data_IF_100762431251
#
_entry.id   IF_100762431251
#
_cell.length_a   1.000
_cell.length_b   1.000
_cell.length_c   1.000
_cell.angle_alpha   90.00
_cell.angle_beta   90.00
_cell.angle_gamma   90.00
#
_symmetry.space_group_name_H-M   'P 1'
#
loop_
_entity.id
_entity.type
_entity.pdbx_description
1 polymer ?
#
# COMPACT_ATOMS: atom_id res chain seq x y z
N UNK A 1 -36.43 11.50 -17.16
CA UNK A 1 -35.44 9.93 -17.56
C UNK A 1 -34.90 10.42 -15.77
N UNK A 2 -34.71 9.05 -14.66
CA UNK A 2 -34.44 9.49 -14.08
C UNK A 2 -32.96 8.73 -13.47
N UNK A 3 -31.85 9.61 -13.90
CA UNK A 3 -30.66 9.51 -13.75
C UNK A 3 -30.09 8.32 -12.34
N UNK A 4 -30.09 7.02 -12.83
CA UNK A 4 -29.69 6.25 -11.90
C UNK A 4 -28.26 6.39 -11.93
N UNK A 5 -27.70 7.16 -10.64
CA UNK A 5 -26.29 7.30 -10.56
C UNK A 5 -25.55 6.20 -9.70
N UNK A 6 -25.10 5.57 -10.17
CA UNK A 6 -24.23 3.72 -9.54
C UNK A 6 -23.27 4.10 -8.87
N UNK A 7 -23.28 4.45 -7.82
CA UNK A 7 -22.59 4.84 -6.70
C UNK A 7 -21.13 3.44 -6.79
N UNK A 8 -19.93 3.60 -7.10
CA UNK A 8 -19.11 3.04 -7.61
C UNK A 8 -18.13 2.99 -6.02
N UNK A 9 -18.38 1.76 -5.19
CA UNK A 9 -17.62 1.34 -4.10
C UNK A 9 -16.03 1.19 -4.22
N UNK A 10 -15.28 2.16 -4.26
CA UNK A 10 -13.70 2.04 -4.03
C UNK A 10 -13.15 0.98 -3.67
N UNK A 11 -12.28 0.08 -3.86
CA UNK A 11 -11.41 -1.04 -2.94
C UNK A 11 -10.45 -0.20 -1.71
N UNK A 12 -10.43 -0.66 -0.98
CA UNK A 12 -9.55 -0.32 0.32
C UNK A 12 -8.00 -0.44 -0.07
N UNK A 13 -7.29 -0.57 -0.68
CA UNK A 13 -6.22 -0.72 -1.22
C UNK A 13 -6.39 -0.82 -3.43
N UNK A 14 -5.41 -0.03 -3.54
CA UNK A 14 -4.94 0.70 -5.37
C UNK A 14 -3.68 -0.25 -5.12
N UNK A 15 -2.92 -1.29 -6.25
CA UNK A 15 -1.44 -1.28 -6.56
C UNK A 15 -1.42 0.27 -7.21
N UNK A 16 -0.12 0.67 -7.12
CA UNK A 16 0.12 1.35 -7.93
C UNK A 16 1.45 1.25 -8.83
N UNK A 17 1.93 1.38 -9.95
CA UNK A 17 3.20 0.93 -10.24
C UNK A 17 3.49 2.25 -11.16
N UNK A 18 4.58 2.82 -10.98
CA UNK A 18 5.18 3.72 -12.10
C UNK A 18 5.46 3.48 -13.27
N UNK A 19 4.76 3.86 -14.30
CA UNK A 19 5.17 3.61 -15.94
C UNK A 19 6.41 4.19 -16.02
N UNK A 20 7.00 3.85 -16.87
CA UNK A 20 8.52 4.30 -17.51
C UNK A 20 8.34 5.91 -18.07
N UNK A 21 9.00 6.41 -18.16
CA UNK A 21 9.03 7.70 -18.14
C UNK A 21 10.02 7.72 -19.46
N UNK A 22 9.44 8.03 -20.93
CA UNK A 22 9.20 8.45 -21.82
C UNK A 22 10.75 7.80 -22.70
N UNK A 23 11.29 6.44 -22.77
CA UNK A 23 12.30 5.76 -23.13
C UNK A 23 13.55 6.21 -22.67
N UNK A 24 13.86 6.73 -21.72
CA UNK A 24 14.63 6.18 -20.86
C UNK A 24 14.88 4.83 -19.94
N UNK A 25 15.83 4.36 -19.97
CA UNK A 25 15.66 2.89 -19.46
C UNK A 25 16.45 3.31 -17.37
N UNK A 26 15.57 3.86 -17.00
CA UNK A 26 15.50 4.29 -16.12
C UNK A 26 13.81 3.34 -15.40
N UNK A 27 14.25 1.79 -14.99
CA UNK A 27 13.30 0.80 -14.63
C UNK A 27 12.97 1.50 -13.66
N UNK A 28 12.19 2.09 -13.07
CA UNK A 28 11.77 2.78 -11.92
C UNK A 28 10.83 1.95 -11.14
N UNK A 29 11.16 0.65 -11.21
CA UNK A 29 10.22 -0.56 -10.33
C UNK A 29 9.62 -0.27 -9.29
N UNK A 30 9.25 0.72 -8.88
CA UNK A 30 8.82 1.28 -7.77
C UNK A 30 7.11 0.52 -7.90
N UNK A 31 6.58 0.00 -6.62
CA UNK A 31 5.49 -0.43 -6.50
C UNK A 31 5.06 0.71 -5.17
N UNK A 32 3.51 0.91 -5.34
CA UNK A 32 3.25 1.43 -4.06
C UNK A 32 1.91 1.08 -3.79
N UNK A 33 0.98 0.88 -2.66
CA UNK A 33 -0.60 0.97 -2.33
C UNK A 33 -1.14 2.04 -1.81
N UNK A 34 -2.19 2.05 -2.30
CA UNK A 34 -2.84 3.88 -2.30
C UNK A 34 -3.83 2.87 -1.43
N UNK A 35 -4.63 4.08 -0.48
CA UNK A 35 -5.45 3.74 0.56
C UNK A 35 -6.16 4.91 -0.09
N UNK A 36 -7.09 4.82 -0.36
CA UNK A 36 -8.61 5.92 -1.04
C UNK A 36 -8.81 6.46 0.26
N UNK A 37 -9.18 5.64 1.36
CA UNK A 37 -10.37 5.73 2.33
C UNK A 37 -9.47 6.83 3.55
N UNK A 38 -7.89 6.64 3.33
CA UNK A 38 -7.06 7.67 3.83
C UNK A 38 -6.09 8.46 3.50
N UNK A 39 -6.48 8.40 2.30
CA UNK A 39 -5.42 9.31 1.04
C UNK A 39 -4.21 9.31 1.54
N UNK A 40 -3.69 7.69 2.20
CA UNK A 40 -2.55 7.69 2.45
C UNK A 40 -1.79 6.18 1.40
N UNK A 41 -0.45 6.74 1.33
CA UNK A 41 0.22 6.33 0.22
C UNK A 41 1.62 5.04 0.93
N UNK A 42 1.59 4.10 0.39
CA UNK A 42 2.75 2.85 0.97
C UNK A 42 3.84 2.78 -0.08
N UNK A 43 5.07 2.82 -0.07
CA UNK A 43 5.82 2.69 -0.71
C UNK A 43 5.96 0.74 -0.15
N UNK A 44 6.14 0.02 -1.69
CA UNK A 44 6.58 -0.85 -0.97
C UNK A 44 8.53 -1.27 -1.98
N UNK A 45 9.26 -1.83 -1.06
CA UNK A 45 10.81 -1.57 -1.26
C UNK A 45 10.97 -2.98 -1.10
N UNK A 46 11.43 -3.90 -2.20
CA UNK A 46 12.41 -5.21 -1.82
C UNK A 46 13.73 -4.48 -1.25
N UNK A 47 14.17 -5.28 -0.54
CA UNK A 47 15.85 -5.38 0.36
C UNK A 47 17.05 -5.80 -0.11
N UNK A 48 16.66 -6.41 -1.34
CA UNK A 48 17.53 -7.19 -2.38
C UNK A 48 17.84 -6.09 -3.69
N UNK A 49 17.09 -5.57 -3.88
CA UNK A 49 17.17 -4.51 -4.94
C UNK A 49 17.47 -2.86 -4.97
N UNK A 50 17.82 -2.92 -3.71
CA UNK A 50 18.42 -1.41 -3.05
C UNK A 50 18.34 -1.19 -1.91
N UNK A 51 20.18 -0.77 -2.02
CA UNK A 51 20.38 -0.05 -1.19
C UNK A 51 20.10 1.73 -1.25
N UNK A 52 18.52 1.50 -1.20
CA UNK A 52 17.57 3.04 -1.04
C UNK A 52 18.26 3.71 0.77
N UNK A 53 18.80 4.60 0.71
CA UNK A 53 18.85 5.12 2.20
C UNK A 53 17.28 5.87 1.76
N UNK A 54 16.44 5.25 3.01
CA UNK A 54 15.70 5.79 3.17
C UNK A 54 15.76 6.83 4.63
N UNK A 55 15.69 8.00 4.70
CA UNK A 55 15.76 8.40 5.72
C UNK A 55 14.84 8.11 7.01
N UNK A 56 15.34 7.92 8.68
CA UNK A 56 14.30 7.11 9.18
C UNK A 56 13.66 7.59 9.66
N UNK A 57 12.65 8.76 8.77
CA UNK A 57 11.74 9.91 9.62
C UNK A 57 10.99 9.32 8.76
N UNK A 58 10.03 8.33 7.81
CA UNK A 58 9.39 7.49 7.98
C UNK A 58 8.44 6.92 8.03
N UNK A 59 7.65 6.50 8.79
CA UNK A 59 7.04 5.29 9.35
C UNK A 59 6.84 3.83 8.28
N UNK A 60 7.78 2.99 9.11
CA UNK A 60 7.60 1.74 8.24
C UNK A 60 7.97 0.79 8.60
N UNK A 61 7.72 -0.43 7.91
CA UNK A 61 7.78 -1.89 9.04
C UNK A 61 8.20 -2.78 7.68
N UNK A 62 8.96 -4.18 8.74
CA UNK A 62 9.81 -4.98 7.69
C UNK A 62 8.56 -6.09 7.64
N UNK A 63 8.74 -6.64 6.35
CA UNK A 63 7.85 -8.00 6.26
C UNK A 63 8.88 -8.96 5.50
N UNK A 64 8.94 -10.06 5.46
CA UNK A 64 9.54 -11.88 4.53
C UNK A 64 8.26 -12.06 3.88
N UNK A 65 8.53 -12.77 3.24
CA UNK A 65 7.68 -13.41 2.04
C UNK A 65 8.45 -14.51 1.31
N UNK A 66 8.00 -15.94 1.27
CA UNK A 66 9.01 -17.10 0.67
C UNK A 66 8.03 -17.21 -0.54
N UNK A 67 8.40 -16.56 -1.44
CA UNK A 67 8.61 -17.15 -3.07
C UNK A 67 8.61 -18.65 -3.43
N UNK A 68 7.13 -19.02 -4.06
CA UNK A 68 7.68 -20.13 -4.13
C UNK A 68 7.74 -20.36 -6.05
N UNK A 69 7.67 -18.96 -6.68
CA UNK A 69 8.31 -19.35 -7.89
C UNK A 69 9.80 -19.30 -7.79
N UNK A 70 10.46 -18.51 -7.11
CA UNK A 70 11.43 -18.87 -6.96
C UNK A 70 12.70 -19.49 -6.14
N UNK A 71 11.65 -19.80 -5.17
CA UNK A 71 12.23 -20.74 -3.91
C UNK A 71 13.22 -20.44 -3.25
N UNK A 72 13.02 -19.19 -2.98
CA UNK A 72 13.62 -17.96 -1.78
C UNK A 72 13.06 -17.57 -1.09
N UNK A 73 13.53 -17.06 0.05
CA UNK A 73 12.86 -15.90 1.16
C UNK A 73 13.18 -14.97 -0.04
N UNK A 74 12.31 -13.33 0.27
CA UNK A 74 12.71 -12.22 0.22
C UNK A 74 12.73 -11.42 1.47
N UNK A 75 12.80 -10.09 1.28
CA UNK A 75 12.30 -9.41 2.16
C UNK A 75 11.89 -7.87 1.72
N UNK A 76 10.62 -7.37 2.56
CA UNK A 76 10.54 -6.59 1.66
C UNK A 76 10.15 -5.66 3.26
N UNK A 77 10.71 -3.94 2.54
CA UNK A 77 10.10 -3.03 3.78
C UNK A 77 8.95 -1.54 3.23
N UNK A 78 7.95 -1.77 3.54
CA UNK A 78 6.85 -1.27 3.26
C UNK A 78 7.12 0.30 4.20
N UNK A 79 6.87 1.21 3.14
CA UNK A 79 7.03 2.59 3.87
C UNK A 79 6.13 3.46 3.70
N UNK A 80 5.85 4.48 5.12
CA UNK A 80 4.33 5.27 4.52
C UNK A 80 4.79 6.43 3.89
N UNK A 81 5.26 6.60 2.60
CA UNK A 81 5.31 8.04 1.92
C UNK A 81 4.63 9.10 1.65
N UNK A 82 3.58 8.94 2.33
CA UNK A 82 2.11 10.20 2.26
C UNK A 82 1.37 9.31 3.26
N UNK A 83 1.57 10.13 4.77
CA UNK A 83 0.66 9.82 5.77
C UNK A 83 -0.37 10.70 6.20
N UNK A 84 -2.03 10.38 6.15
CA UNK A 84 -3.10 11.37 6.07
C UNK A 84 -3.29 10.38 7.62
N UNK A 85 -3.31 10.07 8.19
CA UNK A 85 -4.29 8.93 9.24
C UNK A 85 -4.60 9.08 10.08
N UNK A 86 -3.70 10.17 10.58
CA UNK A 86 -4.03 11.07 11.83
C UNK A 86 -5.10 11.99 11.70
N UNK A 87 -5.41 12.94 10.13
CA UNK A 87 -6.09 13.79 9.74
C UNK A 87 -7.00 13.48 8.94
N UNK A 88 -7.07 12.42 8.67
CA UNK A 88 -8.56 11.70 8.50
C UNK A 88 -9.17 11.33 9.79
N UNK A 89 -8.33 10.11 10.87
CA UNK A 89 -8.92 10.16 11.89
C UNK A 89 -9.42 11.22 12.50
N UNK A 90 -9.01 12.54 12.76
CA UNK A 90 -9.41 13.63 13.35
C UNK A 90 -10.66 14.16 12.85
N UNK A 91 -10.90 14.27 11.29
CA UNK A 91 -12.01 14.62 10.80
C UNK A 91 -13.27 13.97 10.78
N UNK A 92 -12.83 12.75 10.91
CA UNK A 92 -14.30 11.62 11.19
C UNK A 92 -14.65 11.59 12.43
N UNK A 93 -14.12 12.72 13.58
CA UNK A 93 -14.29 12.39 14.85
C UNK A 93 -15.51 12.16 15.26
N UNK A 94 -16.68 13.15 14.69
CA UNK A 94 -18.12 12.63 15.12
C UNK A 94 -18.55 11.17 14.34
N UNK A 95 -17.90 11.03 13.45
CA UNK A 95 -18.72 9.21 13.10
C UNK A 95 -17.71 7.83 13.88
N UNK A 96 -16.63 8.50 14.83
CA UNK A 96 -16.21 7.47 15.71
C UNK A 96 -16.43 7.70 16.72
N UNK A 97 -17.20 8.36 17.42
CA UNK A 97 -18.18 8.66 18.48
C UNK A 97 -19.66 8.38 18.37
N UNK A 98 -19.51 8.27 17.31
CA UNK A 98 -21.15 7.22 16.72
C UNK A 98 -21.26 5.72 16.26
N UNK A 99 -19.92 5.35 16.71
CA UNK A 99 -19.80 3.66 16.65
C UNK A 99 -19.77 3.24 15.32
N UNK A 100 -19.63 3.97 14.18
CA UNK A 100 -19.62 3.56 12.97
C UNK A 100 -18.25 3.55 12.40
N UNK A 101 -17.13 3.97 12.98
CA UNK A 101 -15.87 3.83 12.15
C UNK A 101 -14.76 3.82 13.48
N UNK A 102 -13.97 2.67 13.10
CA UNK A 102 -12.90 2.55 13.80
C UNK A 102 -11.58 3.48 13.75
N UNK A 103 -10.93 4.37 14.19
CA UNK A 103 -9.94 4.97 14.09
C UNK A 103 -8.45 3.64 13.79
N UNK A 104 -8.08 3.91 12.29
CA UNK A 104 -6.71 3.01 11.90
C UNK A 104 -5.58 3.88 12.27
N UNK A 105 -4.76 2.86 13.30
CA UNK A 105 -3.36 3.04 13.33
C UNK A 105 -2.69 3.07 12.11
N UNK A 106 -1.08 3.76 12.38
CA UNK A 106 -0.08 3.39 10.71
C UNK A 106 0.24 2.14 11.14
N UNK A 107 0.72 1.21 12.26
CA UNK A 107 1.02 0.26 12.43
C UNK A 107 -0.17 -1.02 11.55
N UNK A 108 -1.63 -0.91 12.03
CA UNK A 108 -2.34 -1.47 11.23
C UNK A 108 -2.67 -1.03 9.34
N UNK A 109 -1.98 0.07 8.87
CA UNK A 109 -2.42 0.25 7.66
C UNK A 109 -0.90 0.00 6.90
N UNK A 110 0.02 -0.32 7.95
CA UNK A 110 1.06 -1.42 7.41
C UNK A 110 0.87 -2.66 7.44
N UNK A 111 0.20 -3.71 8.34
CA UNK A 111 -0.15 -4.82 8.21
C UNK A 111 -1.40 -5.09 6.87
N UNK A 112 -1.95 -4.34 6.91
CA UNK A 112 -3.32 -4.17 5.89
C UNK A 112 -2.73 -4.18 4.93
N UNK A 113 -1.71 -3.07 4.54
CA UNK A 113 -1.31 -2.67 2.93
C UNK A 113 -0.15 -4.26 2.75
N UNK A 114 0.30 -4.70 3.84
CA UNK A 114 1.39 -6.17 3.77
C UNK A 114 0.24 -7.73 2.94
N UNK A 115 -0.77 -7.45 3.71
CA UNK A 115 -1.83 -8.68 3.76
C UNK A 115 -2.15 -8.36 2.08
N UNK A 116 -2.31 -7.20 1.73
CA UNK A 116 -3.14 -6.89 0.37
C UNK A 116 -2.14 -7.07 -0.56
N UNK A 117 -0.49 -7.07 -0.57
CA UNK A 117 0.20 -7.47 -0.82
C UNK A 117 0.64 -8.68 -1.41
N UNK A 118 0.96 -9.37 0.25
CA UNK A 118 1.46 -10.43 -0.34
C UNK A 118 0.32 -12.23 -0.55
N UNK A 119 -0.67 -11.19 -0.85
CA UNK A 119 -2.16 -11.70 -1.38
C UNK A 119 -1.90 -11.44 -3.33
N UNK A 120 -1.18 -10.45 -3.60
CA UNK A 120 -0.80 -10.18 -5.25
C UNK A 120 0.61 -11.13 -5.52
N UNK A 121 1.49 -11.04 -4.78
CA UNK A 121 2.66 -12.10 -4.70
C UNK A 121 2.38 -13.31 -4.62
N UNK A 122 1.55 -13.97 -3.80
CA UNK A 122 0.63 -15.79 -3.59
C UNK A 122 0.01 -15.83 -5.46
N UNK A 123 -0.55 -14.73 -5.97
CA UNK A 123 -1.35 -14.32 -7.26
C UNK A 123 -0.21 -14.58 -8.26
N UNK A 124 0.41 -13.79 -7.96
CA UNK A 124 1.49 -13.67 -8.91
C UNK A 124 2.59 -14.98 -9.35
N UNK A 125 3.20 -15.73 -8.40
CA UNK A 125 3.32 -17.27 -7.92
C UNK A 125 2.58 -18.39 -8.72
N UNK A 126 1.30 -18.01 -8.90
CA UNK A 126 0.51 -18.68 -9.61
C UNK A 126 -0.15 -18.46 -10.97
N UNK A 127 0.20 -17.78 -11.45
CA UNK A 127 0.10 -17.19 -12.68
C UNK A 127 1.30 -18.05 -13.76
N UNK A 128 1.67 -19.18 -13.50
CA UNK A 128 2.64 -19.69 -14.73
C UNK A 128 1.82 -20.30 -15.93
#
# INVERSE_FOLDING_TARGET
>A
MDTKIHQIKLPKFIHCENEPKNGEIIHDNRQFIYCPEYLTLVEIVPLDAYQIHYSMDFPQKHFNYYSERYQEEEDYLLVLVQNNIEVVNQSREIEIMQKKYQPLTVDQMLDEAWNYYENYLIWEDQQL
#
